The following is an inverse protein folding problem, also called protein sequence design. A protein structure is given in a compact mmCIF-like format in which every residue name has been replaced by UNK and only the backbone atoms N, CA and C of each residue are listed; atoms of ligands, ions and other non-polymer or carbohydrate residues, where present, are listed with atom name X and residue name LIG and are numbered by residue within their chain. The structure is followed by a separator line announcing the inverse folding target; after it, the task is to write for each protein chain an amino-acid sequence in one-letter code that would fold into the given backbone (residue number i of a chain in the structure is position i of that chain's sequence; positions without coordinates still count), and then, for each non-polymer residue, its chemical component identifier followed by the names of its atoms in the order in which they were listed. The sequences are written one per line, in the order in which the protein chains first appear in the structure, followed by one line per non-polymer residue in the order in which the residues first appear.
data_IF_158546788951
#
_entry.id   IF_158546788951
#
_cell.length_a   1.000
_cell.length_b   1.000
_cell.length_c   1.000
_cell.angle_alpha   90.00
_cell.angle_beta   90.00
_cell.angle_gamma   90.00
#
_symmetry.space_group_name_H-M   'P 1'
#
loop_
_entity.id
_entity.type
_entity.pdbx_description
1 polymer ?
#
# COMPACT_ATOMS: atom_id res chain seq x y z
N UNK A 1 -33.52 -36.63 -29.71
CA UNK A 1 -33.85 -35.64 -31.27
C UNK A 1 -33.74 -34.73 -30.75
N UNK A 2 -32.96 -33.33 -31.65
CA UNK A 2 -33.76 -31.76 -31.62
C UNK A 2 -33.14 -31.04 -30.05
N UNK A 3 -31.70 -30.82 -29.92
CA UNK A 3 -31.84 -29.45 -30.20
C UNK A 3 -32.45 -28.01 -29.92
N UNK A 4 -32.01 -26.99 -29.19
CA UNK A 4 -31.34 -25.90 -29.77
C UNK A 4 -30.92 -24.66 -28.33
N UNK A 5 -29.96 -24.08 -29.34
CA UNK A 5 -28.91 -23.13 -28.42
C UNK A 5 -29.33 -21.73 -29.07
N UNK A 6 -29.55 -20.49 -28.07
CA UNK A 6 -29.54 -18.98 -28.73
C UNK A 6 -29.06 -18.25 -27.14
N UNK A 7 -28.11 -17.97 -26.93
CA UNK A 7 -27.09 -17.09 -27.66
C UNK A 7 -28.00 -15.65 -27.60
N UNK A 8 -28.10 -14.73 -26.64
CA UNK A 8 -28.01 -12.70 -26.58
C UNK A 8 -26.48 -12.32 -27.31
N UNK A 9 -27.26 -11.50 -28.15
CA UNK A 9 -26.63 -10.47 -28.75
C UNK A 9 -27.12 -9.02 -28.66
N UNK A 10 -26.97 -8.11 -27.72
CA UNK A 10 -27.30 -6.90 -27.52
C UNK A 10 -27.01 -5.93 -28.18
N UNK A 11 -28.00 -5.72 -29.39
CA UNK A 11 -27.74 -4.45 -30.45
C UNK A 11 -28.12 -3.44 -29.81
N UNK A 12 -27.21 -2.13 -29.99
CA UNK A 12 -27.66 -0.71 -29.33
C UNK A 12 -28.10 0.33 -30.51
N UNK A 13 -29.14 -0.12 -30.78
CA UNK A 13 -30.08 1.68 -31.41
C UNK A 13 -29.30 2.39 -31.39
N UNK A 14 -28.67 3.16 -32.86
CA UNK A 14 -28.90 4.14 -32.73
C UNK A 14 -30.01 5.37 -33.66
N UNK A 15 -30.63 6.22 -33.17
CA UNK A 15 -31.55 6.77 -33.77
C UNK A 15 -31.63 8.43 -33.92
N UNK A 16 -31.82 9.57 -34.63
CA UNK A 16 -31.09 10.24 -35.47
C UNK A 16 -31.71 11.44 -35.52
N UNK A 17 -31.45 12.36 -36.22
CA UNK A 17 -32.25 13.68 -36.82
C UNK A 17 -31.64 15.04 -36.34
N UNK A 18 -31.33 16.11 -37.72
CA UNK A 18 -31.51 16.28 -38.90
C UNK A 18 -30.73 17.74 -39.41
N UNK A 19 -30.23 17.68 -40.45
CA UNK A 19 -30.46 18.04 -41.56
C UNK A 19 -30.37 19.69 -41.37
N UNK A 20 -29.05 20.37 -41.79
CA UNK A 20 -29.04 21.78 -42.75
C UNK A 20 -28.58 21.91 -43.73
N UNK A 21 -28.93 22.76 -45.08
CA UNK A 21 -28.01 22.84 -46.07
C UNK A 21 -28.61 24.50 -46.25
N UNK A 22 -27.43 25.03 -47.05
CA UNK A 22 -26.78 26.83 -47.74
C UNK A 22 -25.86 27.16 -46.82
N UNK A 23 -24.73 27.99 -47.41
CA UNK A 23 -24.47 28.34 -49.07
C UNK A 23 -24.23 29.58 -48.76
N UNK A 24 -23.13 29.94 -49.17
CA UNK A 24 -23.07 31.30 -49.74
C UNK A 24 -21.96 32.54 -48.77
N UNK A 25 -20.81 32.15 -49.96
CA UNK A 25 -19.46 33.53 -49.71
C UNK A 25 -20.44 34.53 -49.45
N UNK A 26 -19.08 35.47 -48.45
CA UNK A 26 -18.47 36.89 -49.04
C UNK A 26 -17.51 37.09 -47.48
N UNK A 27 -16.16 37.53 -48.35
CA UNK A 27 -15.37 38.17 -47.98
C UNK A 27 -15.38 39.89 -47.50
N UNK A 28 -15.25 40.20 -46.72
CA UNK A 28 -13.89 41.24 -46.23
C UNK A 28 -13.62 41.26 -44.69
N UNK A 29 -12.03 41.72 -44.12
CA UNK A 29 -11.53 42.55 -43.55
C UNK A 29 -11.93 43.12 -42.30
N UNK A 30 -11.59 43.17 -41.09
CA UNK A 30 -11.58 44.22 -40.00
C UNK A 30 -10.71 43.23 -38.69
N UNK A 31 -9.91 44.10 -38.35
CA UNK A 31 -9.07 44.38 -37.38
C UNK A 31 -9.04 43.14 -36.28
N UNK A 32 -7.91 42.86 -35.19
CA UNK A 32 -7.55 42.78 -34.02
C UNK A 32 -8.17 43.24 -32.92
N UNK A 33 -7.97 42.90 -31.40
CA UNK A 33 -7.46 42.02 -30.68
C UNK A 33 -8.55 41.15 -29.50
N UNK A 34 -8.12 40.14 -28.95
CA UNK A 34 -7.94 39.90 -27.57
C UNK A 34 -9.03 39.71 -27.58
N UNK A 35 -9.13 38.42 -27.53
CA UNK A 35 -9.83 37.11 -26.63
C UNK A 35 -8.62 36.18 -25.80
N UNK A 36 -7.87 36.67 -24.90
CA UNK A 36 -7.13 35.62 -24.21
C UNK A 36 -7.82 35.01 -23.64
N UNK A 37 -7.91 33.87 -24.48
CA UNK A 37 -7.82 32.19 -23.64
C UNK A 37 -6.73 32.23 -23.23
N UNK A 38 -6.72 32.54 -21.90
CA UNK A 38 -5.60 32.48 -21.18
C UNK A 38 -6.44 30.75 -20.16
N UNK A 39 -6.46 29.96 -20.34
CA UNK A 39 -6.89 28.79 -20.22
C UNK A 39 -4.96 28.22 -19.66
N UNK A 40 -5.03 28.57 -18.49
CA UNK A 40 -4.15 28.25 -17.39
C UNK A 40 -3.42 27.04 -18.08
N UNK A 41 -2.34 26.60 -18.48
CA UNK A 41 -1.97 25.25 -19.10
C UNK A 41 -1.78 24.69 -17.72
N UNK A 42 -2.25 23.69 -17.14
CA UNK A 42 -2.50 22.97 -15.82
C UNK A 42 -1.61 22.19 -16.49
N UNK A 43 0.08 22.38 -15.91
CA UNK A 43 0.97 21.57 -16.07
C UNK A 43 0.79 20.20 -14.99
N UNK A 44 0.57 19.62 -15.44
CA UNK A 44 0.58 17.91 -14.71
C UNK A 44 1.21 17.29 -14.45
N UNK A 45 2.31 17.48 -13.39
CA UNK A 45 3.33 16.93 -12.77
C UNK A 45 3.14 15.65 -12.62
N UNK A 46 3.92 14.41 -13.41
CA UNK A 46 4.03 13.32 -12.92
C UNK A 46 5.37 12.69 -11.69
N UNK A 47 4.07 12.37 -10.02
CA UNK A 47 4.86 12.36 -9.19
C UNK A 47 4.96 10.69 -9.13
N UNK A 48 6.21 10.33 -8.13
CA UNK A 48 6.70 9.62 -7.45
C UNK A 48 5.64 8.89 -6.70
N UNK A 49 5.09 7.98 -6.85
CA UNK A 49 4.47 6.95 -5.93
C UNK A 49 4.70 6.92 -4.50
N UNK A 50 3.76 7.28 -3.48
CA UNK A 50 4.33 6.91 -1.93
C UNK A 50 5.28 6.31 -1.21
N UNK A 51 5.53 5.11 -2.03
CA UNK A 51 6.12 3.74 -1.61
C UNK A 51 7.54 4.07 -2.35
N UNK A 52 7.20 4.51 -3.72
CA UNK A 52 9.12 4.92 -4.16
C UNK A 52 9.74 5.98 -3.14
N UNK A 53 8.89 7.19 -2.72
CA UNK A 53 9.59 8.41 -1.78
C UNK A 53 9.92 7.86 -0.46
N UNK A 54 9.08 6.83 -0.20
CA UNK A 54 9.51 5.97 1.26
C UNK A 54 10.35 5.34 1.51
N UNK A 55 10.91 4.54 0.07
CA UNK A 55 11.99 3.63 -0.28
C UNK A 55 13.05 3.41 0.54
N UNK A 56 13.82 4.79 1.05
CA UNK A 56 15.04 4.95 1.94
C UNK A 56 14.93 4.87 3.21
N UNK A 57 13.70 5.00 3.55
CA UNK A 57 12.90 4.19 5.16
C UNK A 57 12.59 2.93 5.70
N UNK A 58 12.45 2.22 4.19
CA UNK A 58 11.87 0.75 4.93
C UNK A 58 13.07 -0.44 5.04
N UNK A 59 12.58 -0.69 6.46
CA UNK A 59 13.14 -1.89 6.81
C UNK A 59 13.45 -2.78 6.64
N UNK A 60 11.99 -3.35 6.46
CA UNK A 60 11.83 -4.54 6.15
C UNK A 60 10.05 -4.96 5.37
N UNK A 61 10.61 -6.29 4.90
CA UNK A 61 8.84 -6.45 4.18
C UNK A 61 8.84 -7.79 5.06
N UNK A 62 7.40 -8.25 5.86
CA UNK A 62 7.31 -8.81 6.69
C UNK A 62 6.10 -9.27 7.10
N UNK A 63 5.45 -10.93 7.46
CA UNK A 63 4.55 -11.14 7.85
C UNK A 63 4.30 -10.35 10.15
N UNK A 64 3.31 -9.91 9.98
CA UNK A 64 3.08 -9.37 11.66
C UNK A 64 2.15 -9.91 11.94
N UNK A 65 1.89 -10.36 13.25
CA UNK A 65 0.43 -10.48 13.93
C UNK A 65 -0.14 -9.45 13.79
N UNK A 66 -1.37 -9.37 13.52
CA UNK A 66 -2.75 -8.58 13.62
C UNK A 66 -2.42 -7.74 14.98
N UNK A 67 -2.30 -8.41 15.69
CA UNK A 67 -2.49 -7.72 17.62
C UNK A 67 -1.68 -6.74 18.08
N UNK A 68 0.06 -7.05 16.93
CA UNK A 68 0.37 -5.86 16.88
C UNK A 68 0.91 -4.66 16.43
N UNK A 69 -0.43 -4.66 15.72
CA UNK A 69 -0.50 -3.69 14.54
C UNK A 69 -1.54 -2.21 15.31
N UNK A 70 -1.18 -1.03 15.68
CA UNK A 70 -1.70 -0.46 16.17
C UNK A 70 -2.35 0.54 15.29
N UNK A 71 -3.64 1.26 15.12
CA UNK A 71 -4.44 1.68 14.54
C UNK A 71 -4.21 3.83 15.38
N UNK A 72 -3.54 3.45 16.38
CA UNK A 72 -3.30 4.51 17.22
C UNK A 72 -1.53 5.25 16.81
N UNK A 73 -1.30 6.69 16.31
CA UNK A 73 -0.48 6.75 16.02
C UNK A 73 0.25 7.63 17.40
N UNK A 74 1.44 7.39 17.32
CA UNK A 74 2.17 8.71 18.31
C UNK A 74 2.35 10.17 18.17
N UNK A 75 2.12 10.05 17.05
CA UNK A 75 1.98 11.70 16.09
C UNK A 75 1.01 11.76 15.19
N UNK A 76 0.14 12.80 14.98
CA UNK A 76 -0.84 12.90 13.76
C UNK A 76 -2.17 12.24 14.04
N UNK A 77 -2.87 11.86 13.43
CA UNK A 77 -4.23 11.47 13.10
C UNK A 77 -4.30 10.06 12.15
N UNK A 78 -5.20 9.25 11.91
CA UNK A 78 -4.88 7.90 11.31
C UNK A 78 -6.50 8.69 10.62
N UNK A 79 -6.32 7.75 8.81
CA UNK A 79 -7.79 8.18 8.35
C UNK A 79 -9.11 7.70 8.63
N UNK A 80 -10.06 8.20 8.75
CA UNK A 80 -11.00 7.96 9.36
C UNK A 80 -11.52 6.52 9.20
N UNK A 81 -12.38 5.56 9.93
CA UNK A 81 -12.71 4.39 8.88
C UNK A 81 -13.80 4.73 8.77
N UNK A 82 -14.10 3.89 8.08
CA UNK A 82 -15.35 3.76 6.87
C UNK A 82 -16.06 2.11 7.02
N UNK A 83 -16.95 1.90 7.54
CA UNK A 83 -17.64 0.57 7.90
C UNK A 83 -18.24 -0.15 6.99
N UNK A 84 -18.87 0.75 6.30
CA UNK A 84 -19.38 -0.29 4.55
C UNK A 84 -18.34 -0.73 3.85
N UNK A 85 -17.18 -0.30 3.44
CA UNK A 85 -15.79 -0.32 3.41
C UNK A 85 -15.49 -1.15 3.51
N UNK A 86 -15.18 -1.25 5.05
CA UNK A 86 -15.05 -3.09 6.08
C UNK A 86 -16.15 -3.72 5.81
N UNK A 87 -16.98 -3.90 5.51
CA UNK A 87 -17.74 -5.04 5.58
C UNK A 87 -17.87 -5.51 4.23
N UNK A 88 -17.48 -4.46 2.85
CA UNK A 88 -17.22 -5.29 1.72
C UNK A 88 -15.38 -6.04 1.79
N UNK A 89 -15.10 -5.33 2.51
CA UNK A 89 -13.99 -6.24 2.15
C UNK A 89 -13.37 -7.47 3.51
N UNK A 90 -14.27 -7.58 4.66
CA UNK A 90 -14.82 -8.58 5.20
C UNK A 90 -15.87 -9.64 4.61
N UNK A 91 -16.38 -9.52 3.34
CA UNK A 91 -17.37 -10.33 3.14
C UNK A 91 -16.45 -10.87 1.46
N UNK A 92 -15.46 -10.26 1.02
CA UNK A 92 -14.53 -9.91 0.35
C UNK A 92 -13.47 -11.59 0.68
N UNK A 93 -13.22 -10.91 2.08
CA UNK A 93 -12.17 -12.27 2.69
C UNK A 93 -13.22 -13.93 2.55
N UNK A 94 -13.80 -13.58 3.13
CA UNK A 94 -14.58 -14.96 3.57
C UNK A 94 -14.98 -15.29 1.91
N UNK A 95 -15.42 -14.93 1.02
CA UNK A 95 -15.99 -15.31 -0.38
C UNK A 95 -14.67 -15.96 -0.84
N UNK A 96 -13.49 -15.20 -1.09
CA UNK A 96 -12.02 -15.19 -2.28
C UNK A 96 -11.06 -15.63 -1.30
N UNK A 97 -11.22 -15.23 -0.09
CA UNK A 97 -9.80 -15.45 0.65
C UNK A 97 -9.11 -14.56 1.05
N UNK A 98 -8.35 -14.44 1.32
CA UNK A 98 -6.91 -13.01 1.85
C UNK A 98 -5.77 -12.97 0.73
N UNK A 99 -5.86 -12.02 -0.19
CA UNK A 99 -4.58 -11.34 -1.02
C UNK A 99 -3.42 -10.95 -0.43
N UNK A 100 -3.15 -11.58 1.08
CA UNK A 100 -2.22 -10.93 1.57
C UNK A 100 -0.34 -11.34 1.25
N UNK A 101 -0.50 -11.70 0.59
CA UNK A 101 1.10 -11.99 -0.61
C UNK A 101 0.78 -11.11 -1.57
N UNK A 102 -0.07 -10.45 -1.61
CA UNK A 102 0.04 -9.87 -3.16
C UNK A 102 0.39 -7.95 -2.45
N UNK A 103 1.00 -7.53 -3.29
CA UNK A 103 2.07 -6.32 -3.05
C UNK A 103 0.66 -5.30 -2.94
N UNK A 104 0.28 -5.10 -3.50
CA UNK A 104 -1.07 -3.94 -3.41
C UNK A 104 -2.01 -4.49 -2.41
N UNK A 105 -1.88 -5.45 -1.68
CA UNK A 105 -2.72 -5.49 -0.07
C UNK A 105 -1.80 -5.36 1.12
N UNK A 106 -0.55 -5.33 0.67
CA UNK A 106 0.88 -5.09 2.10
C UNK A 106 -0.02 -3.22 2.77
N UNK A 107 -0.22 -4.37 3.90
CA UNK A 107 -0.45 -2.95 4.67
C UNK A 107 0.99 -2.17 5.24
N UNK A 108 1.16 -0.51 5.01
CA UNK A 108 2.34 0.12 5.55
C UNK A 108 1.89 0.53 7.33
N UNK A 109 3.14 -0.04 7.76
CA UNK A 109 3.38 0.38 8.83
C UNK A 109 4.49 1.27 9.58
N UNK A 110 5.20 1.85 10.04
CA UNK A 110 6.24 2.48 11.24
C UNK A 110 6.68 1.82 12.81
N UNK A 111 7.79 1.28 12.77
CA UNK A 111 8.39 0.97 13.87
C UNK A 111 9.74 1.76 14.20
N UNK A 112 10.40 1.33 15.42
CA UNK A 112 11.74 1.65 15.68
C UNK A 112 12.99 0.72 14.71
N UNK A 113 13.77 1.39 14.69
CA UNK A 113 14.99 0.41 13.46
C UNK A 113 15.06 -0.93 14.87
N UNK A 114 15.40 -0.26 16.10
CA UNK A 114 15.83 -1.53 17.31
C UNK A 114 14.63 -2.33 17.36
N UNK A 115 13.57 -2.66 16.87
CA UNK A 115 12.45 -3.53 17.06
C UNK A 115 12.35 -4.05 15.88
N UNK A 116 13.07 -3.91 14.93
CA UNK A 116 13.42 -4.86 13.84
C UNK A 116 14.58 -5.49 13.65
N UNK A 117 15.42 -4.92 14.23
CA UNK A 117 16.80 -5.77 14.37
C UNK A 117 16.72 -6.72 15.52
N UNK A 118 16.03 -6.38 16.44
CA UNK A 118 15.76 -7.41 17.57
C UNK A 118 15.06 -8.59 16.86
N UNK A 119 13.68 -8.50 16.42
CA UNK A 119 13.61 -9.50 15.94
C UNK A 119 14.26 -10.37 14.81
N UNK A 120 14.87 -9.47 14.16
CA UNK A 120 16.22 -10.36 13.28
C UNK A 120 17.17 -10.93 14.01
N UNK A 121 17.76 -10.33 14.82
CA UNK A 121 18.93 -11.26 16.00
C UNK A 121 17.76 -12.31 16.50
N UNK A 122 16.94 -12.59 16.62
CA UNK A 122 15.84 -13.47 17.73
C UNK A 122 15.64 -14.58 16.56
N UNK A 123 15.19 -14.12 15.44
CA UNK A 123 15.52 -15.17 14.29
C UNK A 123 16.41 -16.04 13.71
N UNK A 124 17.62 -15.09 13.49
CA UNK A 124 19.24 -15.69 13.36
C UNK A 124 19.54 -16.79 14.69
N UNK A 125 19.27 -16.51 15.72
CA UNK A 125 19.81 -17.26 17.36
C UNK A 125 18.54 -18.43 17.07
N UNK A 126 17.36 -18.23 16.87
CA UNK A 126 16.58 -19.74 16.67
C UNK A 126 16.91 -20.34 15.57
N UNK A 127 17.47 -19.84 13.98
CA UNK A 127 18.10 -20.72 13.16
C UNK A 127 18.92 -21.62 13.50
N UNK A 128 20.26 -20.58 14.15
CA UNK A 128 21.41 -21.62 14.77
C UNK A 128 21.21 -22.41 15.85
N UNK A 129 20.21 -22.39 16.40
CA UNK A 129 19.16 -23.62 17.77
C UNK A 129 19.14 -24.73 17.06
N UNK A 130 18.31 -24.24 15.65
CA UNK A 130 17.30 -25.63 15.12
C UNK A 130 18.75 -26.43 14.29
N UNK A 131 19.69 -26.19 14.50
CA UNK A 131 20.60 -27.20 13.89
C UNK A 131 20.97 -26.96 12.33
N UNK A 132 20.28 -26.31 11.52
CA UNK A 132 20.47 -26.25 9.83
C UNK A 132 21.91 -25.79 9.58
N UNK A 133 22.84 -26.29 8.63
CA UNK A 133 23.84 -25.64 8.85
C UNK A 133 24.09 -24.30 7.83
N UNK A 134 24.55 -23.87 8.68
CA UNK A 134 25.24 -22.48 7.99
C UNK A 134 25.76 -22.67 7.06
N UNK A 135 25.91 -22.23 5.60
CA UNK A 135 26.87 -22.36 4.88
C UNK A 135 27.05 -21.03 4.73
N UNK A 136 28.32 -20.70 5.35
CA UNK A 136 29.35 -19.32 5.25
C UNK A 136 29.14 -18.52 3.88
N UNK A 137 28.86 -17.36 3.85
CA UNK A 137 29.02 -16.77 2.99
C UNK A 137 30.60 -16.32 2.66
N UNK A 138 31.54 -17.20 2.31
CA UNK A 138 32.65 -16.79 1.56
C UNK A 138 32.58 -16.44 -0.15
N UNK A 139 32.90 -15.28 -0.60
CA UNK A 139 33.05 -15.19 -2.14
C UNK A 139 32.35 -14.11 -2.73
N UNK A 140 32.45 -13.33 -3.55
CA UNK A 140 31.68 -11.93 -3.70
C UNK A 140 30.40 -12.79 -4.82
N UNK A 141 29.65 -11.91 -5.35
CA UNK A 141 29.15 -11.58 -6.35
C UNK A 141 27.95 -10.76 -6.78
N UNK A 142 28.55 -9.56 -6.93
CA UNK A 142 27.60 -8.25 -7.79
C UNK A 142 26.73 -9.24 -8.74
N UNK A 143 25.35 -9.16 -8.49
CA UNK A 143 24.05 -9.45 -9.14
C UNK A 143 23.04 -8.37 -8.59
N UNK A 144 22.45 -7.61 -9.58
CA UNK A 144 20.86 -7.04 -9.26
C UNK A 144 20.08 -7.78 -8.81
N UNK A 145 19.74 -8.19 -7.78
CA UNK A 145 19.19 -9.59 -7.19
C UNK A 145 17.22 -9.00 -7.28
N UNK A 146 16.93 -8.71 -8.13
CA UNK A 146 15.83 -8.94 -8.53
C UNK A 146 15.34 -9.74 -7.39
N UNK A 147 15.29 -9.43 -5.90
CA UNK A 147 15.10 -10.43 -4.60
C UNK A 147 13.10 -10.45 -4.90
N UNK A 148 12.55 -11.39 -5.19
CA UNK A 148 11.39 -11.72 -4.67
C UNK A 148 11.72 -12.49 -3.78
N UNK A 149 12.42 -11.62 -2.49
CA UNK A 149 12.64 -12.49 -1.46
C UNK A 149 10.95 -12.69 -0.71
N UNK A 150 10.68 -14.12 0.17
CA UNK A 150 9.40 -13.83 0.61
C UNK A 150 9.66 -13.36 1.79
N UNK A 151 8.18 -12.69 2.33
CA UNK A 151 8.10 -11.66 3.10
C UNK A 151 8.81 -12.28 4.64
N UNK A 152 9.75 -11.81 5.53
CA UNK A 152 10.20 -12.18 6.90
C UNK A 152 9.12 -13.00 7.53
N UNK A 153 9.39 -13.92 8.54
CA UNK A 153 8.34 -14.03 9.23
C UNK A 153 9.00 -13.48 10.69
N UNK A 154 7.66 -12.57 11.09
CA UNK A 154 7.92 -11.21 12.35
C UNK A 154 6.66 -12.06 13.56
N UNK A 155 6.28 -13.48 13.42
CA UNK A 155 5.25 -13.44 13.65
C UNK A 155 5.65 -14.03 15.39
N UNK A 156 6.62 -14.09 16.19
CA UNK A 156 7.36 -13.78 16.98
C UNK A 156 7.24 -12.43 17.59
N UNK A 157 6.69 -11.14 16.87
CA UNK A 157 7.26 -9.87 17.25
C UNK A 157 6.70 -9.46 18.77
N UNK A 158 5.90 -10.11 19.50
CA UNK A 158 5.55 -9.81 20.31
C UNK A 158 5.95 -10.63 21.86
N UNK A 159 6.68 -11.54 21.33
CA UNK A 159 7.58 -12.46 22.00
C UNK A 159 9.09 -11.47 22.21
N UNK A 160 9.58 -11.05 21.38
CA UNK A 160 10.79 -10.10 21.06
C UNK A 160 10.53 -8.36 21.45
N UNK A 161 9.50 -8.41 21.40
CA UNK A 161 9.89 -6.18 21.59
C UNK A 161 8.16 -6.13 22.53
N UNK A 162 8.02 -5.40 22.95
CA UNK A 162 6.97 -4.47 23.62
C UNK A 162 6.53 -3.34 22.28
N UNK A 163 7.35 -3.17 21.61
CA UNK A 163 6.53 -1.86 20.76
C UNK A 163 5.57 -2.26 19.60
N UNK A 164 4.68 -1.68 19.77
CA UNK A 164 3.42 -1.76 18.77
C UNK A 164 4.18 -1.09 17.05
N UNK A 165 3.42 -2.27 16.09
CA UNK A 165 3.74 -1.27 15.14
C UNK A 165 2.78 -0.07 14.59
N UNK A 166 3.04 1.03 14.25
CA UNK A 166 1.67 2.28 13.81
C UNK A 166 1.39 1.89 12.38
N UNK A 167 0.22 1.61 12.51
CA UNK A 167 -0.53 1.49 10.73
C UNK A 167 -0.77 2.50 9.83
N UNK A 168 0.13 2.81 9.20
CA UNK A 168 -0.07 4.30 8.47
C UNK A 168 -1.18 4.15 7.44
N UNK A 169 -0.88 2.67 6.65
CA UNK A 169 -2.32 2.67 5.92
C UNK A 169 -2.57 1.26 5.75
N UNK A 170 -3.76 0.89 5.33
CA UNK A 170 -4.61 -0.33 5.05
C UNK A 170 -5.34 -0.56 6.55
N UNK A 171 -5.79 0.52 7.50
CA UNK A 171 -6.66 0.18 9.02
C UNK A 171 -8.38 -0.25 8.21
N UNK A 172 -8.61 -0.34 7.46
CA UNK A 172 -9.85 -1.21 7.12
C UNK A 172 -9.72 -2.09 6.59
N UNK A 173 -8.39 -2.66 6.47
CA UNK A 173 -7.92 -4.17 5.83
C UNK A 173 -8.20 -4.96 7.37
N UNK A 174 -6.90 -3.82 8.37
CA UNK A 174 -7.01 -4.79 9.63
C UNK A 174 -8.03 -4.73 10.04
N UNK A 175 -9.11 -3.94 10.54
CA UNK A 175 -10.53 -4.22 11.27
C UNK A 175 -10.70 -5.06 10.03
N UNK A 176 -11.51 -5.29 9.21
CA UNK A 176 -12.10 -6.23 8.15
C UNK A 176 -11.16 -7.99 8.26
N UNK A 177 -10.14 -7.87 8.63
CA UNK A 177 -9.44 -9.23 9.05
C UNK A 177 -9.98 -9.40 10.32
N UNK A 178 -9.72 -8.80 11.18
CA UNK A 178 -9.92 -9.31 12.74
C UNK A 178 -11.65 -9.39 12.91
N UNK A 179 -12.55 -8.84 11.70
CA UNK A 179 -13.93 -9.45 11.64
C UNK A 179 -14.23 -10.51 11.08
N UNK A 180 -13.10 -10.83 10.04
CA UNK A 180 -13.16 -11.86 9.55
C UNK A 180 -12.93 -13.62 9.99
N UNK A 181 -11.49 -13.25 10.75
CA UNK A 181 -10.80 -14.26 11.53
C UNK A 181 -11.12 -14.78 12.74
N UNK A 182 -12.36 -13.33 13.32
CA UNK A 182 -12.81 -14.28 14.65
C UNK A 182 -12.04 -14.16 16.09
N UNK A 183 -11.98 -14.74 16.72
CA UNK A 183 -12.02 -15.15 17.75
C UNK A 183 -10.71 -16.42 17.66
N UNK A 184 -10.90 -17.28 16.23
CA UNK A 184 -10.17 -18.68 15.65
C UNK A 184 -8.76 -18.29 16.10
N UNK A 185 -7.90 -19.59 15.21
CA UNK A 185 -6.28 -19.70 15.42
C UNK A 185 -5.79 -18.70 15.13
N UNK A 186 -4.22 -18.42 16.41
CA UNK A 186 -4.04 -17.04 16.40
C UNK A 186 -2.59 -17.59 15.70
N UNK A 187 -2.67 -18.62 14.67
CA UNK A 187 -1.62 -18.82 13.74
C UNK A 187 -1.94 -18.04 12.32
N UNK A 188 -3.20 -18.23 11.91
CA UNK A 188 -3.75 -17.19 11.09
C UNK A 188 -4.00 -15.87 10.96
N UNK A 189 -3.96 -15.15 12.55
CA UNK A 189 -3.87 -14.08 12.37
C UNK A 189 -2.41 -12.80 12.21
N UNK A 190 -2.68 -13.08 11.01
CA UNK A 190 -1.14 -12.03 10.16
C UNK A 190 -1.17 -11.79 9.26
N UNK A 191 -0.73 -10.73 9.10
CA UNK A 191 -0.71 -9.41 7.52
C UNK A 191 0.29 -9.13 6.92
N UNK A 192 1.20 -9.28 6.02
CA UNK A 192 2.20 -8.79 5.39
C UNK A 192 1.85 -7.47 5.43
N UNK A 193 3.71 -7.10 5.78
CA UNK A 193 3.51 -5.04 6.12
C UNK A 193 4.65 -5.16 5.77
N UNK A 194 4.91 -3.77 4.76
CA UNK A 194 6.21 -2.63 4.78
C UNK A 194 6.37 -1.89 5.72
N UNK A 195 7.60 -2.30 6.39
CA UNK A 195 7.53 -1.42 7.98
C UNK A 195 9.10 -0.42 7.51
N UNK A 196 8.53 0.66 8.05
CA UNK A 196 9.40 1.44 7.38
C UNK A 196 9.81 2.34 9.20
N UNK A 197 11.15 2.98 9.09
CA UNK A 197 11.74 3.30 10.43
C UNK A 197 10.61 5.03 10.66
N UNK A 198 10.39 4.91 11.76
CA UNK A 198 9.59 6.32 12.49
C UNK A 198 10.59 7.07 12.97
N UNK A 199 12.05 6.77 12.99
CA UNK A 199 13.44 7.82 12.77
C UNK A 199 13.19 7.92 14.39
N UNK A 200 14.66 8.32 15.04
CA UNK A 200 14.79 7.82 16.13
C UNK A 200 14.17 9.46 17.14
N UNK A 201 13.56 9.34 17.97
CA UNK A 201 13.24 10.19 19.02
C UNK A 201 13.74 11.59 19.78
N UNK A 202 15.28 11.15 19.72
CA UNK A 202 16.50 12.01 19.90
C UNK A 202 17.30 12.22 19.05
N UNK A 203 16.99 13.63 18.31
CA UNK A 203 18.09 15.13 18.34
C UNK A 203 17.32 15.94 18.31
N UNK A 204 18.08 16.40 19.50
CA UNK A 204 18.69 17.54 19.98
C UNK A 204 19.33 18.38 19.07
N UNK A 205 19.36 18.45 18.06
CA UNK A 205 19.85 19.49 16.94
C UNK A 205 19.26 20.18 16.59
N UNK A 206 19.44 22.01 16.72
CA UNK A 206 18.73 23.10 16.74
C UNK A 206 19.03 23.12 14.56
N UNK A 207 17.74 22.69 13.82
CA UNK A 207 17.40 23.23 12.29
C UNK A 207 17.32 22.00 11.37
N UNK A 208 16.94 20.62 11.78
CA UNK A 208 16.47 19.85 10.88
C UNK A 208 15.50 18.46 11.44
N UNK A 209 14.36 18.81 11.54
CA UNK A 209 12.56 18.27 12.12
C UNK A 209 12.53 17.71 10.89
N UNK A 210 13.01 16.09 10.92
CA UNK A 210 12.53 15.06 9.86
C UNK A 210 12.50 13.71 10.21
N UNK A 211 11.67 13.55 11.88
CA UNK A 211 11.47 12.44 11.80
C UNK A 211 10.18 11.65 10.91
N UNK A 212 9.22 12.55 10.99
CA UNK A 212 8.26 12.25 10.07
C UNK A 212 7.65 12.48 8.66
N UNK A 213 9.06 12.50 7.55
CA UNK A 213 9.11 12.19 6.65
C UNK A 213 8.29 11.58 5.89
N UNK A 214 8.09 10.10 6.46
CA UNK A 214 7.51 9.01 6.13
C UNK A 214 6.02 8.82 6.31
N UNK A 215 5.65 9.20 7.25
CA UNK A 215 4.30 9.52 7.60
C UNK A 215 3.84 10.46 6.68
N UNK A 216 3.87 11.48 6.68
CA UNK A 216 3.50 12.67 5.56
C UNK A 216 3.24 11.84 4.25
N UNK A 217 4.67 11.50 3.46
CA UNK A 217 4.48 10.76 2.83
C UNK A 217 3.79 9.39 2.11
N UNK A 218 3.10 8.83 3.07
CA UNK A 218 2.68 7.72 2.75
C UNK A 218 1.01 7.92 2.83
N UNK A 219 0.65 8.87 3.96
CA UNK A 219 -0.47 9.67 4.17
C UNK A 219 -0.69 10.51 3.49
N UNK A 220 -0.07 11.45 2.51
CA UNK A 220 -0.73 12.64 1.82
C UNK A 220 -0.31 12.57 0.05
N UNK A 221 -0.33 11.21 -0.05
CA UNK A 221 -0.71 10.67 -1.67
C UNK A 221 -1.90 9.66 -1.10
#
# INVERSE_FOLDING_TARGET
MKRSSTSSRIDNKTRPLKKHRKGGDKSHAGASPDATDSRERVVIEELSSARTLASSHLLAVAKLPLDVLSTRWSEGKNRPVDEDHIDKLRRSFINRGFGRLDQENYMKVTCSAEAVDAIKAHLRKRAHSAGDPVVSPGGGQTTSQKQSSEPLDFRAWAEVTDELAELLDGQHRLKAAHQALGAGNSSEKWWTCEIYNKGMKSWNAPGYALPYKVVYIITSL
#
